data_IF_567961425597
#
_entry.id   IF_567961425597
#
_cell.length_a   1.000
_cell.length_b   1.000
_cell.length_c   1.000
_cell.angle_alpha   90.00
_cell.angle_beta   90.00
_cell.angle_gamma   90.00
#
_symmetry.space_group_name_H-M   'P 1'
#
loop_
_entity.id
_entity.type
_entity.pdbx_description
1 polymer ?
#
# COMPACT_ATOMS: atom_id res chain seq x y z
N UNK A 1 0.21 -9.56 -13.78
CA UNK A 1 1.69 -9.51 -13.21
C UNK A 1 1.07 -9.76 -11.24
N UNK A 2 1.81 -10.48 -10.67
CA UNK A 2 1.76 -10.51 -9.46
C UNK A 2 3.12 -10.92 -8.67
N UNK A 3 2.89 -10.54 -7.57
CA UNK A 3 4.35 -10.10 -6.58
C UNK A 3 3.95 -10.76 -5.33
N UNK A 4 4.78 -11.83 -4.98
CA UNK A 4 4.07 -12.61 -3.84
C UNK A 4 5.82 -12.73 -2.50
N UNK A 5 5.30 -12.35 -1.32
CA UNK A 5 6.26 -12.95 -0.48
C UNK A 5 6.44 -14.08 -0.32
N UNK A 6 7.87 -14.34 0.32
CA UNK A 6 8.31 -15.48 -0.25
C UNK A 6 8.99 -15.55 1.59
N UNK A 7 9.89 -14.68 1.96
CA UNK A 7 10.17 -14.36 3.34
C UNK A 7 10.99 -13.21 3.65
N UNK A 8 11.21 -13.14 4.75
CA UNK A 8 11.78 -11.60 5.51
C UNK A 8 12.42 -10.80 4.57
N UNK A 9 13.32 -10.91 3.96
CA UNK A 9 14.18 -10.53 3.15
C UNK A 9 13.75 -10.88 1.40
N UNK A 10 13.19 -11.69 0.87
CA UNK A 10 12.70 -12.49 -0.26
C UNK A 10 11.54 -12.06 -0.96
N UNK A 11 11.01 -12.07 -2.02
CA UNK A 11 9.77 -12.09 -2.98
C UNK A 11 10.20 -12.42 -4.44
N UNK A 12 8.80 -12.72 -4.70
CA UNK A 12 9.30 -13.33 -6.15
C UNK A 12 7.79 -12.90 -7.39
N UNK A 13 8.36 -11.75 -8.25
CA UNK A 13 7.55 -11.28 -9.21
C UNK A 13 7.40 -12.29 -10.68
N UNK A 14 6.36 -12.54 -11.16
CA UNK A 14 5.54 -13.05 -12.01
C UNK A 14 4.95 -12.61 -12.69
N UNK A 15 5.15 -12.46 -13.59
CA UNK A 15 4.14 -12.17 -15.39
C UNK A 15 4.10 -12.73 -16.21
N UNK A 16 3.20 -12.90 -16.85
CA UNK A 16 2.96 -13.15 -18.81
C UNK A 16 3.53 -12.53 -19.33
N UNK A 17 3.20 -11.13 -19.29
CA UNK A 17 4.15 -10.26 -20.13
C UNK A 17 4.45 -8.91 -18.92
N UNK A 18 5.14 -8.07 -19.32
CA UNK A 18 5.56 -6.58 -18.83
C UNK A 18 6.26 -5.72 -19.91
N UNK A 19 6.08 -4.43 -19.78
CA UNK A 19 6.71 -3.40 -20.48
C UNK A 19 7.57 -2.73 -19.57
N UNK A 20 8.70 -2.04 -20.25
CA UNK A 20 9.81 -1.27 -19.51
C UNK A 20 10.26 -0.24 -20.68
N UNK A 21 10.64 0.68 -20.46
CA UNK A 21 10.96 1.79 -21.06
C UNK A 21 12.11 3.19 -21.10
N UNK A 22 13.17 3.23 -21.58
CA UNK A 22 14.36 4.20 -21.00
C UNK A 22 14.20 4.85 -20.54
N UNK A 23 12.49 5.78 -21.09
CA UNK A 23 12.18 6.97 -20.57
C UNK A 23 10.84 7.02 -21.11
N UNK A 24 9.99 8.08 -20.37
CA UNK A 24 9.03 8.36 -20.43
C UNK A 24 8.61 8.55 -22.53
N UNK A 25 7.59 8.21 -22.82
CA UNK A 25 7.90 7.98 -24.61
C UNK A 25 9.15 7.69 -25.38
N UNK A 26 10.17 7.25 -24.18
CA UNK A 26 10.90 6.29 -24.88
C UNK A 26 11.20 4.95 -25.84
N UNK A 27 12.12 4.35 -26.13
CA UNK A 27 12.22 3.12 -26.47
C UNK A 27 11.55 1.94 -25.07
N UNK A 28 10.13 1.04 -25.64
CA UNK A 28 9.65 0.34 -24.75
C UNK A 28 10.31 -1.48 -25.36
N UNK A 29 10.48 -2.08 -24.34
CA UNK A 29 11.12 -3.57 -24.41
C UNK A 29 10.07 -4.07 -23.45
N UNK A 30 9.42 -4.95 -24.38
CA UNK A 30 8.62 -5.92 -23.99
C UNK A 30 8.82 -7.45 -23.55
N UNK A 31 8.81 -7.61 -21.85
CA UNK A 31 9.18 -9.06 -21.40
C UNK A 31 8.16 -10.21 -22.04
N UNK A 32 8.20 -11.72 -21.87
CA UNK A 32 7.17 -12.53 -21.43
C UNK A 32 7.61 -13.19 -20.51
N UNK A 33 6.79 -14.09 -19.89
CA UNK A 33 6.88 -15.71 -18.90
C UNK A 33 7.69 -15.04 -18.05
N UNK A 34 7.70 -14.08 -17.22
CA UNK A 34 8.76 -13.72 -16.14
C UNK A 34 8.80 -14.13 -14.84
N UNK A 35 9.11 -14.59 -14.23
CA UNK A 35 9.76 -15.01 -13.20
C UNK A 35 11.00 -14.79 -12.41
N UNK A 36 11.09 -13.51 -11.87
CA UNK A 36 12.35 -12.29 -10.94
C UNK A 36 12.20 -12.64 -9.67
N UNK A 37 13.13 -13.18 -8.89
CA UNK A 37 13.37 -12.99 -7.49
C UNK A 37 13.66 -11.60 -7.17
N UNK A 38 13.84 -11.15 -6.12
CA UNK A 38 14.09 -10.09 -4.82
C UNK A 38 15.05 -10.48 -4.21
N UNK A 39 15.86 -10.34 -3.61
CA UNK A 39 16.69 -10.73 -2.34
C UNK A 39 16.91 -9.20 -1.85
N UNK A 40 17.01 -8.83 -0.47
CA UNK A 40 17.11 -7.57 -0.36
C UNK A 40 18.22 -7.76 0.60
N UNK A 41 18.85 -9.11 1.18
CA UNK A 41 20.62 -9.14 1.22
C UNK A 41 21.49 -8.56 0.15
N UNK A 42 21.68 -8.97 -0.99
CA UNK A 42 21.88 -8.14 -2.45
C UNK A 42 21.95 -7.17 -2.97
N UNK A 43 22.98 -6.39 -3.58
CA UNK A 43 22.87 -5.10 -4.35
C UNK A 43 23.18 -5.34 -5.87
N UNK A 44 22.92 -4.99 -6.42
CA UNK A 44 22.45 -4.86 -8.09
C UNK A 44 20.78 -5.26 -8.07
N UNK A 45 21.70 -6.12 -9.28
CA UNK A 45 20.28 -6.78 -10.34
C UNK A 45 19.71 -8.08 -9.72
N UNK A 46 18.47 -7.88 -9.03
CA UNK A 46 17.57 -8.90 -8.05
C UNK A 46 17.84 -8.40 -6.91
N UNK A 47 18.31 -7.50 -6.34
CA UNK A 47 18.07 -6.55 -4.92
C UNK A 47 18.64 -5.95 -4.47
N UNK A 48 18.68 -5.26 -3.52
CA UNK A 48 18.76 -3.68 -3.60
C UNK A 48 19.58 -2.27 -4.40
N UNK A 49 19.47 -1.64 -5.04
CA UNK A 49 20.39 -0.88 -5.59
C UNK A 49 21.52 -0.45 -4.98
N UNK A 50 21.60 -0.08 -3.78
CA UNK A 50 22.58 0.23 -2.79
C UNK A 50 22.21 0.32 -1.42
N UNK A 51 22.97 -0.26 -0.27
CA UNK A 51 23.29 0.25 0.62
C UNK A 51 22.31 -1.79 1.25
N UNK A 52 21.15 -0.98 2.26
CA UNK A 52 20.19 -1.59 3.27
C UNK A 52 19.09 -1.68 3.11
N UNK A 53 18.09 -2.13 3.15
CA UNK A 53 16.32 -1.92 2.97
C UNK A 53 16.34 -0.54 4.40
N UNK A 54 15.60 -0.17 4.23
CA UNK A 54 15.04 1.20 5.41
C UNK A 54 14.37 0.33 6.74
N UNK A 55 14.74 0.76 7.73
CA UNK A 55 13.56 0.68 9.01
C UNK A 55 12.14 1.17 8.70
N UNK A 56 11.03 0.72 8.90
CA UNK A 56 9.74 1.11 8.92
C UNK A 56 9.62 2.03 7.76
N UNK A 57 10.04 1.61 6.25
CA UNK A 57 10.10 2.66 4.91
C UNK A 57 9.35 2.23 4.09
N UNK A 58 9.74 2.69 2.84
CA UNK A 58 9.11 1.78 1.85
C UNK A 58 10.34 1.34 0.76
N UNK A 59 10.06 0.41 0.06
CA UNK A 59 10.72 0.14 -1.09
C UNK A 59 10.12 0.37 -2.35
N UNK A 60 10.86 1.27 -3.21
CA UNK A 60 10.20 1.13 -4.76
C UNK A 60 10.97 -0.28 -5.68
N UNK A 61 10.29 -0.94 -5.70
CA UNK A 61 11.04 -2.20 -6.88
C UNK A 61 10.66 -1.67 -8.50
N UNK A 62 11.26 -1.67 -8.88
CA UNK A 62 11.15 -1.66 -10.15
C UNK A 62 12.12 -2.98 -11.11
N UNK A 63 11.21 -3.29 -12.44
CA UNK A 63 11.46 -4.00 -13.12
C UNK A 63 12.36 -3.51 -14.30
N UNK A 64 13.75 -4.15 -14.44
CA UNK A 64 15.02 -3.36 -14.81
C UNK A 64 15.28 -4.33 -15.80
N UNK A 65 15.07 -3.88 -17.77
CA UNK A 65 16.00 -4.60 -18.54
C UNK A 65 17.24 -4.16 -19.16
N UNK A 66 18.13 -5.26 -19.63
CA UNK A 66 19.19 -4.69 -20.33
C UNK A 66 19.47 -5.45 -21.84
N UNK A 67 19.30 -4.33 -22.58
CA UNK A 67 19.00 -4.77 -24.05
C UNK A 67 20.01 -5.36 -24.86
N UNK A 68 21.31 -5.37 -24.09
CA UNK A 68 22.75 -6.22 -24.45
C UNK A 68 22.67 -8.14 -24.14
N UNK A 69 22.23 -7.97 -22.89
CA UNK A 69 22.29 -9.63 -22.54
C UNK A 69 20.55 -9.96 -23.12
N UNK A 70 19.62 -9.38 -23.38
CA UNK A 70 17.80 -9.43 -23.14
C UNK A 70 17.50 -10.19 -21.64
N UNK A 71 18.08 -9.53 -20.67
CA UNK A 71 17.99 -9.97 -19.85
C UNK A 71 16.74 -9.01 -18.33
N UNK A 72 16.05 -9.49 -17.98
CA UNK A 72 14.95 -9.27 -16.86
C UNK A 72 15.84 -8.99 -15.93
N UNK A 73 15.40 -8.06 -14.43
CA UNK A 73 15.63 -8.31 -13.35
C UNK A 73 14.82 -7.34 -12.42
N UNK A 74 14.70 -7.41 -10.87
CA UNK A 74 14.34 -6.49 -10.33
C UNK A 74 15.52 -5.83 -9.76
N UNK A 75 14.97 -4.15 -9.13
CA UNK A 75 15.72 -3.22 -8.69
C UNK A 75 14.94 -2.68 -7.34
N UNK A 76 15.70 -2.78 -6.27
CA UNK A 76 14.45 -1.90 -5.44
C UNK A 76 15.33 -0.94 -4.48
N UNK A 77 14.83 0.39 -4.59
CA UNK A 77 15.04 1.50 -3.98
C UNK A 77 14.59 2.06 -2.72
N UNK A 78 15.34 2.61 -1.79
CA UNK A 78 14.54 3.03 -0.64
C UNK A 78 14.38 4.72 -0.95
N UNK A 79 15.00 5.20 -2.01
CA UNK A 79 15.07 6.85 -2.25
C UNK A 79 13.96 7.18 -3.13
N UNK A 80 13.17 6.15 -3.98
CA UNK A 80 12.18 6.57 -5.00
C UNK A 80 11.20 7.22 -4.66
N UNK A 81 10.53 7.96 -5.44
CA UNK A 81 8.87 8.89 -5.71
C UNK A 81 7.73 8.16 -5.75
N UNK A 82 8.09 7.06 -6.04
CA UNK A 82 6.67 6.18 -7.23
C UNK A 82 6.76 6.16 -8.66
N UNK A 83 7.50 7.57 -8.67
CA UNK A 83 8.13 7.60 -10.38
C UNK A 83 8.14 6.12 -11.29
N UNK A 84 7.62 6.31 -12.46
CA UNK A 84 7.55 4.99 -13.55
C UNK A 84 9.07 4.90 -14.05
N UNK A 85 9.61 5.39 -14.05
CA UNK A 85 10.95 4.88 -14.12
C UNK A 85 12.00 5.26 -13.27
N UNK A 86 12.98 4.20 -13.43
CA UNK A 86 13.45 4.42 -11.83
C UNK A 86 14.70 5.72 -12.12
N UNK A 87 14.84 6.60 -10.92
CA UNK A 87 15.22 7.70 -11.10
C UNK A 87 16.58 7.69 -10.16
N UNK A 88 16.90 6.83 -9.80
CA UNK A 88 17.86 6.54 -9.29
C UNK A 88 19.76 6.54 -9.58
N UNK A 89 20.67 6.75 -9.28
CA UNK A 89 21.63 6.92 -9.87
C UNK A 89 22.81 5.15 -9.97
N UNK A 90 22.27 4.38 -9.28
CA UNK A 90 21.95 2.89 -9.13
C UNK A 90 22.38 2.24 -10.05
N UNK A 91 21.53 2.18 -11.18
CA UNK A 91 21.10 1.13 -11.97
C UNK A 91 22.33 0.18 -12.73
N UNK A 92 22.17 -1.03 -12.05
CA UNK A 92 23.31 -1.99 -12.88
C UNK A 92 23.79 -1.81 -14.20
N UNK A 93 25.10 -2.05 -14.41
CA UNK A 93 25.85 -2.04 -16.11
C UNK A 93 25.03 -3.11 -16.71
N UNK A 94 24.63 -2.18 -17.76
CA UNK A 94 24.23 -2.60 -18.77
C UNK A 94 22.53 -2.80 -18.90
N UNK A 95 22.07 -2.42 -17.64
CA UNK A 95 20.26 -2.14 -17.45
C UNK A 95 20.26 -0.39 -18.19
N UNK A 96 19.05 -0.50 -18.99
CA UNK A 96 18.93 0.87 -19.28
C UNK A 96 17.17 1.49 -19.60
N UNK A 97 16.84 0.54 -19.25
CA UNK A 97 15.26 0.51 -19.31
C UNK A 97 14.28 0.56 -17.75
N UNK A 98 13.69 0.71 -17.62
CA UNK A 98 12.65 0.39 -16.41
C UNK A 98 10.97 0.41 -16.36
N UNK A 99 10.80 -0.27 -15.10
CA UNK A 99 9.26 0.16 -15.00
C UNK A 99 9.24 0.05 -13.41
N UNK A 100 8.07 0.46 -12.84
CA UNK A 100 7.47 0.79 -11.22
C UNK A 100 7.01 -0.35 -11.32
N UNK A 101 6.96 -1.47 -10.83
CA UNK A 101 6.64 -2.77 -10.24
C UNK A 101 5.78 -3.08 -9.16
N UNK A 102 6.73 -2.64 -7.86
CA UNK A 102 5.65 -2.26 -6.93
C UNK A 102 6.14 -1.26 -5.74
N UNK A 103 5.61 -1.21 -4.94
CA UNK A 103 5.97 -0.23 -3.49
C UNK A 103 5.75 -1.00 -2.18
N UNK A 104 6.77 -1.96 -1.54
CA UNK A 104 6.97 -2.33 -0.82
C UNK A 104 7.36 -1.81 0.37
N UNK A 105 6.44 -2.09 1.87
CA UNK A 105 7.06 -1.69 2.65
C UNK A 105 7.67 -2.49 4.24
N UNK A 106 8.81 -1.94 4.25
CA UNK A 106 9.56 -2.68 5.39
C UNK A 106 9.24 -2.10 7.16
N UNK A 107 9.52 -3.38 7.90
CA UNK A 107 9.50 -3.50 9.30
C UNK A 107 10.27 -2.66 10.28
N UNK A 108 10.61 -2.78 11.51
CA UNK A 108 11.68 -2.40 12.28
C UNK A 108 12.82 -2.81 12.09
N UNK A 109 12.88 -4.08 11.65
CA UNK A 109 14.23 -4.35 11.47
C UNK A 109 14.79 -4.69 10.10
N UNK A 110 14.40 -3.76 8.91
CA UNK A 110 14.14 -3.68 8.00
C UNK A 110 14.05 -5.11 6.91
N UNK A 111 12.88 -5.36 7.52
CA UNK A 111 12.49 -6.83 6.74
C UNK A 111 11.34 -6.49 5.84
N UNK A 112 11.45 -7.41 5.01
CA UNK A 112 10.02 -7.34 4.12
C UNK A 112 8.28 -7.32 5.19
N UNK A 113 7.48 -6.46 4.97
CA UNK A 113 6.15 -7.25 5.21
C UNK A 113 5.72 -8.38 4.41
N UNK A 114 4.63 -9.20 4.83
CA UNK A 114 4.25 -9.88 4.13
C UNK A 114 3.48 -9.33 3.64
N UNK A 115 3.52 -9.50 1.95
CA UNK A 115 2.26 -9.00 1.25
C UNK A 115 2.23 -10.26 0.00
N UNK A 116 0.94 -9.97 -0.67
CA UNK A 116 0.99 -10.42 -2.16
C UNK A 116 0.25 -9.36 -3.16
N UNK A 117 0.68 -9.01 -4.49
CA UNK A 117 0.38 -7.80 -4.77
C UNK A 117 -0.10 -8.79 -6.22
N UNK A 118 -1.16 -8.46 -6.66
CA UNK A 118 -2.08 -8.40 -7.94
C UNK A 118 -2.18 -6.59 -8.90
N UNK A 119 -1.88 -6.96 -10.21
CA UNK A 119 -1.54 -5.36 -10.71
C UNK A 119 -0.98 -4.67 -10.40
N UNK A 120 -1.50 -3.59 -9.72
CA UNK A 120 -1.01 -2.57 -8.93
C UNK A 120 -1.65 -1.98 -7.62
N UNK A 121 -2.53 -3.09 -6.92
CA UNK A 121 -2.66 -3.60 -5.88
C UNK A 121 -1.65 -3.76 -4.69
N UNK A 122 -1.56 -4.26 -3.35
CA UNK A 122 -0.65 -4.89 -2.88
C UNK A 122 -1.41 -5.08 -1.32
N UNK A 123 -1.41 -6.43 -0.60
CA UNK A 123 -2.83 -7.50 -0.08
C UNK A 123 -1.80 -7.36 1.30
N UNK A 124 -2.09 -7.25 2.55
CA UNK A 124 -1.29 -7.71 3.33
C UNK A 124 -2.28 -7.90 4.53
N UNK A 125 -2.07 -8.82 5.93
CA UNK A 125 -2.99 -8.60 6.93
C UNK A 125 -3.20 -7.74 7.63
N UNK A 126 -4.48 -7.27 8.11
CA UNK A 126 -4.59 -5.96 8.17
C UNK A 126 -3.67 -5.28 9.17
N UNK A 127 -3.44 -3.98 9.15
CA UNK A 127 -2.55 -3.06 10.41
C UNK A 127 -3.42 -1.85 10.75
N UNK A 128 -3.60 -1.99 12.09
CA UNK A 128 -4.08 -1.42 12.82
C UNK A 128 -3.55 0.46 12.43
N UNK A 129 -4.56 1.27 12.51
CA UNK A 129 -4.51 2.51 12.13
C UNK A 129 -5.10 3.62 13.57
N UNK A 130 -5.99 2.80 13.72
CA UNK A 130 -6.79 3.60 15.10
C UNK A 130 -7.14 2.36 15.93
N UNK A 131 -7.24 2.89 17.07
CA UNK A 131 -7.74 1.48 18.49
C UNK A 131 -8.27 2.47 19.56
N UNK A 132 -9.53 2.17 20.07
CA UNK A 132 -10.02 2.08 21.40
C UNK A 132 -10.49 3.90 21.24
N UNK A 133 -10.91 4.14 19.96
CA UNK A 133 -11.27 5.89 20.11
C UNK A 133 -12.98 6.04 20.45
N UNK A 134 -12.60 7.33 20.88
CA UNK A 134 -13.80 7.62 20.76
C UNK A 134 -14.83 8.74 19.37
N UNK A 135 -16.08 7.95 19.20
CA UNK A 135 -16.55 8.67 18.49
C UNK A 135 -16.91 10.42 18.05
N UNK A 136 -17.04 10.56 16.85
CA UNK A 136 -16.88 11.97 16.55
C UNK A 136 -17.75 12.11 15.27
N UNK A 137 -18.73 13.05 15.56
CA UNK A 137 -19.79 13.72 14.90
C UNK A 137 -19.39 14.21 13.72
N UNK A 138 -18.54 14.71 13.04
CA UNK A 138 -17.65 15.37 12.31
C UNK A 138 -16.75 14.87 11.57
N UNK A 139 -16.69 14.19 10.25
CA UNK A 139 -14.89 13.89 9.79
C UNK A 139 -13.88 14.32 10.14
N UNK A 140 -13.07 13.61 10.97
CA UNK A 140 -12.32 14.04 11.08
C UNK A 140 -10.61 12.84 10.84
N UNK A 141 -10.10 13.88 10.51
CA UNK A 141 -8.83 13.53 10.04
C UNK A 141 -7.98 12.23 10.70
N UNK A 142 -7.43 11.54 9.99
CA UNK A 142 -6.98 9.59 10.60
C UNK A 142 -5.36 9.18 9.61
N UNK A 143 -4.89 9.33 10.15
CA UNK A 143 -3.44 9.23 9.23
C UNK A 143 -3.56 7.36 9.44
N UNK A 144 -3.04 6.73 7.65
CA UNK A 144 -2.99 5.37 7.75
C UNK A 144 -0.97 5.23 7.44
N UNK A 145 -0.59 6.01 7.59
CA UNK A 145 1.45 6.13 7.79
C UNK A 145 1.64 4.63 7.63
N UNK A 146 1.37 4.70 9.10
CA UNK A 146 1.64 2.95 9.87
C UNK A 146 1.43 1.72 8.96
N UNK A 147 0.31 1.94 7.86
CA UNK A 147 -0.39 1.13 6.69
C UNK A 147 0.39 1.11 5.63
N UNK A 148 0.29 2.54 4.73
CA UNK A 148 0.45 2.21 3.37
C UNK A 148 1.70 2.61 2.94
N UNK A 149 2.66 2.95 2.26
CA UNK A 149 3.30 4.03 1.44
C UNK A 149 3.21 5.64 1.12
N UNK A 150 3.64 6.68 1.33
CA UNK A 150 3.26 8.26 0.85
C UNK A 150 2.60 8.54 -0.58
N UNK A 151 3.58 7.82 -1.42
CA UNK A 151 2.54 7.94 -2.91
C UNK A 151 1.37 6.46 -3.07
N UNK A 152 0.83 5.59 -2.35
CA UNK A 152 -0.22 5.46 -2.13
C UNK A 152 -1.51 6.09 -3.13
N UNK A 153 -2.08 5.36 -3.63
CA UNK A 153 -3.47 6.26 -4.15
C UNK A 153 -4.67 6.01 -4.21
N UNK A 154 -5.18 4.64 -3.47
CA UNK A 154 -6.33 4.08 -2.38
C UNK A 154 -5.97 3.72 -1.41
N UNK A 155 -6.62 3.26 -0.78
CA UNK A 155 -6.60 2.45 0.60
C UNK A 155 -7.99 1.59 0.50
N UNK A 156 -7.75 0.46 1.32
CA UNK A 156 -8.95 -0.75 1.41
C UNK A 156 -8.31 -0.98 3.17
N UNK A 157 -10.11 -1.54 3.62
CA UNK A 157 -9.79 -1.99 5.17
C UNK A 157 -10.96 -2.20 5.69
N UNK A 158 -11.10 -1.81 7.39
CA UNK A 158 -12.30 -2.01 7.86
C UNK A 158 -12.05 -0.34 9.15
N UNK A 159 -13.44 0.08 9.37
CA UNK A 159 -13.22 0.83 10.57
C UNK A 159 -14.42 -0.22 11.33
N UNK A 160 -14.78 -0.26 12.27
CA UNK A 160 -15.10 -1.14 13.61
C UNK A 160 -15.84 -0.20 15.03
N UNK A 161 -17.06 -0.05 14.98
CA UNK A 161 -17.44 0.70 15.94
C UNK A 161 -18.32 -0.57 17.08
N UNK A 162 -17.73 -0.35 18.41
CA UNK A 162 -18.07 -1.65 19.44
C UNK A 162 -18.63 -0.29 20.04
N UNK A 163 -20.34 -0.54 20.91
CA UNK A 163 -20.91 0.43 21.75
C UNK A 163 -21.38 -1.36 23.12
N UNK A 164 -20.98 -0.88 24.18
CA UNK A 164 -21.46 -1.42 25.24
C UNK A 164 -22.84 -0.59 26.08
N UNK A 165 -23.37 0.33 25.48
CA UNK A 165 -23.89 1.36 26.53
C UNK A 165 -25.35 1.23 24.88
N UNK A 166 -26.74 1.86 25.47
CA UNK A 166 -27.58 2.72 24.53
C UNK A 166 -26.97 3.32 23.48
N UNK A 167 -27.24 2.93 22.30
CA UNK A 167 -26.79 3.87 21.18
C UNK A 167 -28.17 4.52 20.55
N UNK A 168 -28.23 5.62 20.17
CA UNK A 168 -28.92 6.91 19.20
C UNK A 168 -28.83 6.12 17.99
N UNK A 169 -27.88 6.16 17.50
CA UNK A 169 -27.49 5.54 15.73
C UNK A 169 -26.31 4.76 15.96
N UNK A 170 -25.45 3.68 15.35
CA UNK A 170 -24.23 3.22 14.95
C UNK A 170 -23.93 3.01 13.82
N UNK A 171 -24.31 4.19 12.61
CA UNK A 171 -23.56 4.38 11.64
C UNK A 171 -21.75 5.16 11.36
N UNK A 172 -21.34 4.54 10.60
CA UNK A 172 -19.61 4.54 10.65
C UNK A 172 -19.54 5.18 9.23
N UNK A 173 -18.41 6.10 8.81
CA UNK A 173 -18.13 6.67 7.94
C UNK A 173 -16.73 6.47 7.56
N UNK A 174 -16.31 6.41 6.15
CA UNK A 174 -15.01 6.76 5.94
C UNK A 174 -15.20 7.79 5.18
N UNK A 175 -14.31 8.59 4.79
CA UNK A 175 -14.35 8.89 3.28
C UNK A 175 -12.36 9.87 3.15
N UNK A 176 -12.27 10.94 1.47
CA UNK A 176 -10.97 11.13 1.01
C UNK A 176 -10.57 12.34 1.43
N UNK A 177 -11.66 13.05 2.09
CA UNK A 177 -11.39 14.35 2.91
C UNK A 177 -12.18 15.03 4.10
N UNK A 178 -12.33 16.32 4.18
CA UNK A 178 -13.21 16.40 5.64
C UNK A 178 -14.35 17.14 4.61
N UNK A 179 -14.17 17.10 3.23
CA UNK A 179 -15.99 17.65 3.07
C UNK A 179 -16.31 16.40 2.83
N UNK A 180 -15.95 15.28 2.77
CA UNK A 180 -16.85 13.93 2.54
C UNK A 180 -16.94 13.16 0.59
N UNK A 181 -15.73 14.06 0.45
CA UNK A 181 -14.91 12.92 -1.00
C UNK A 181 -14.96 11.87 -0.84
N UNK A 182 -15.82 11.23 -1.92
CA UNK A 182 -15.59 9.28 -1.90
C UNK A 182 -16.17 8.83 -0.89
N UNK A 183 -17.26 9.35 0.13
CA UNK A 183 -17.55 8.60 1.10
C UNK A 183 -18.16 6.77 0.96
N UNK A 184 -17.72 6.70 1.83
CA UNK A 184 -18.37 5.07 2.20
C UNK A 184 -18.85 5.03 3.29
N UNK A 185 -20.17 4.55 4.15
CA UNK A 185 -20.88 4.77 5.23
C UNK A 185 -21.55 2.73 5.27
N UNK A 186 -21.74 2.80 6.59
CA UNK A 186 -22.56 2.09 6.59
C UNK A 186 -22.69 1.66 8.31
N UNK A 187 -23.86 1.09 8.31
CA UNK A 187 -24.64 0.84 9.87
C UNK A 187 -25.80 0.97 9.89
N UNK A 188 -26.48 1.05 11.36
CA UNK A 188 -27.48 1.57 11.54
C UNK A 188 -28.15 2.90 11.76
N UNK A 189 -29.30 3.20 11.19
CA UNK A 189 -30.17 4.09 11.50
C UNK A 189 -31.32 4.46 12.78
N UNK A 190 -31.17 3.70 13.60
CA UNK A 190 -31.71 3.36 14.78
C UNK A 190 -31.34 2.53 15.75
N UNK A 191 -31.68 3.02 16.84
CA UNK A 191 -31.39 2.97 18.47
C UNK A 191 -31.43 1.13 18.84
N UNK A 192 -29.72 0.92 19.85
CA UNK A 192 -29.83 -0.48 20.13
C UNK A 192 -28.68 -0.30 20.94
N UNK A 193 -29.03 -1.39 22.01
CA UNK A 193 -28.15 -1.54 23.08
C UNK A 193 -26.73 -2.87 23.05
N UNK A 194 -25.86 -2.88 22.99
CA UNK A 194 -24.73 -3.91 22.78
C UNK A 194 -24.88 -4.45 21.54
N UNK A 195 -23.94 -2.97 20.74
CA UNK A 195 -23.72 -3.65 19.42
C UNK A 195 -22.53 -3.54 18.36
N UNK A 196 -22.05 -3.95 17.44
CA UNK A 196 -21.18 -3.94 16.58
C UNK A 196 -21.81 -3.28 15.37
N UNK A 197 -20.59 -2.52 14.91
CA UNK A 197 -21.17 -2.15 13.69
C UNK A 197 -19.77 -1.96 12.84
N UNK A 198 -19.37 -3.15 11.86
CA UNK A 198 -18.16 -2.89 10.86
C UNK A 198 -18.50 -2.38 9.54
N UNK A 199 -17.81 -1.26 8.98
CA UNK A 199 -17.90 -1.00 7.95
C UNK A 199 -16.57 -1.50 6.91
N UNK A 200 -16.14 -2.35 5.84
CA UNK A 200 -15.18 -2.47 5.16
C UNK A 200 -15.51 -1.32 3.91
N UNK A 201 -14.12 -0.90 3.79
CA UNK A 201 -14.09 0.11 2.56
C UNK A 201 -12.85 -0.14 1.51
N UNK A 202 -13.42 0.11 0.01
CA UNK A 202 -12.37 -0.73 -1.05
C UNK A 202 -12.15 0.48 -1.28
N UNK A 203 -11.14 0.49 -2.09
CA UNK A 203 -10.13 1.48 -2.94
C UNK A 203 -10.53 3.06 -2.72
N UNK A 204 -10.38 3.30 -1.40
CA UNK A 204 -10.98 4.61 -0.99
C UNK A 204 -9.78 5.86 -1.26
N UNK A 205 -9.84 6.66 -1.97
CA UNK A 205 -9.01 7.49 -2.96
C UNK A 205 -8.14 8.08 -1.43
N UNK A 206 -6.58 8.22 -1.65
CA UNK A 206 -5.59 9.08 -1.23
C UNK A 206 -6.02 10.57 -1.42
N UNK A 207 -6.48 11.57 -1.36
CA UNK A 207 -6.03 13.07 -1.78
C UNK A 207 -4.84 13.72 -1.56
N UNK A 208 -4.77 13.76 0.00
CA UNK A 208 -3.76 14.14 0.82
C UNK A 208 -3.15 12.71 1.16
N UNK A 209 -1.77 13.04 1.21
CA UNK A 209 -0.70 11.65 1.65
C UNK A 209 -1.04 11.04 2.95
N UNK A 210 -1.23 9.76 2.83
CA UNK A 210 -1.22 8.90 3.72
C UNK A 210 -2.38 9.29 4.95
N UNK A 211 -3.49 10.07 4.35
CA UNK A 211 -4.36 10.60 5.35
C UNK A 211 -6.12 10.40 4.66
N UNK A 212 -7.07 9.92 5.64
CA UNK A 212 -8.33 9.47 5.40
C UNK A 212 -8.91 10.12 6.26
N UNK A 213 -10.36 10.32 6.21
CA UNK A 213 -11.01 11.18 7.28
C UNK A 213 -12.27 9.98 7.90
N UNK A 214 -12.86 9.81 9.05
CA UNK A 214 -13.72 8.94 9.47
C UNK A 214 -14.64 9.90 10.52
N UNK A 215 -15.76 9.44 10.78
CA UNK A 215 -16.76 9.92 11.48
C UNK A 215 -17.84 8.90 12.08
N UNK A 216 -18.43 9.23 12.94
CA UNK A 216 -19.39 8.01 13.58
C UNK A 216 -20.79 8.64 14.11
N UNK A 217 -21.71 8.29 13.95
CA UNK A 217 -22.92 8.97 14.97
C UNK A 217 -23.31 9.45 15.64
N UNK A 218 -22.52 7.91 16.37
CA UNK A 218 -22.76 8.32 17.76
C UNK A 218 -21.46 8.98 18.85
N UNK A 219 -21.32 9.48 19.29
CA UNK A 219 -19.81 10.42 20.21
C UNK A 219 -20.02 9.42 20.82
N UNK A 220 -20.83 9.02 22.11
CA UNK A 220 -20.88 8.00 22.77
C UNK A 220 -20.17 6.41 22.54
N UNK A 221 -19.65 6.55 21.69
CA UNK A 221 -19.05 5.13 21.47
C UNK A 221 -18.21 4.57 22.40
N UNK A 222 -18.13 3.39 22.61
CA UNK A 222 -17.47 2.89 23.12
C UNK A 222 -15.95 2.33 23.21
N UNK A 223 -16.13 2.29 21.77
CA UNK A 223 -14.73 2.21 20.97
C UNK A 223 -14.46 2.29 19.17
N UNK A 224 -13.54 3.01 18.83
CA UNK A 224 -14.07 3.03 17.22
C UNK A 224 -12.37 2.86 16.98
N UNK A 225 -12.19 1.42 16.10
CA UNK A 225 -10.98 0.52 15.71
C UNK A 225 -10.84 0.68 14.09
N UNK A 226 -9.46 0.74 13.46
CA UNK A 226 -9.57 0.96 12.50
C UNK A 226 -8.33 0.10 11.84
N UNK A 227 -8.67 -0.67 10.96
CA UNK A 227 -7.41 -1.10 10.24
C UNK A 227 -7.40 -1.06 8.47
N UNK A 228 -5.98 -1.19 8.38
CA UNK A 228 -5.67 -1.40 6.54
C UNK A 228 -5.37 -2.68 6.28
N UNK A 229 -5.72 -2.63 5.24
CA UNK A 229 -5.19 -4.35 4.42
C UNK A 229 -4.78 -4.03 3.04
N UNK A 230 -4.89 -3.43 2.69
CA UNK A 230 -4.22 -2.86 1.11
C UNK A 230 -4.24 -1.50 0.73
N UNK A 231 -4.02 -1.26 -0.53
CA UNK A 231 -3.18 0.19 -0.97
C UNK A 231 -2.72 -0.71 -2.10
N UNK A 232 -3.44 0.92 -3.45
CA UNK A 232 -2.73 1.28 -4.70
C UNK A 232 -2.09 1.94 -4.47
N UNK A 233 -1.20 1.91 -5.97
CA UNK A 233 0.20 2.90 -6.22
C UNK A 233 0.37 3.28 -7.43
#
# INVERSE_FOLDING_TARGET
>A
MKFAWASATTATLTADEAVVATALNGTAYKGSSLNLPLDLATVGAGGMDSGSPPTNGNLYVYLIYNPTTFTFALLATNSGTGATIYPGAYMPAGYTASALASVLRTNGSAELDSFTQIGREVYFPPVAILSGAAGKATLGSQSVAAAVPVGAKSVSGYIYQSQTGASIQTNVAVASDAAGTALQQGGRTSAFTGTYNNLNFRLLPILTPQTIYWTSADTRASSIDMGVSSYTF
#
